data_IF_874728072996
#
_entry.id   IF_874728072996
#
_cell.length_a   1.000
_cell.length_b   1.000
_cell.length_c   1.000
_cell.angle_alpha   90.00
_cell.angle_beta   90.00
_cell.angle_gamma   90.00
#
_symmetry.space_group_name_H-M   'P 1'
#
loop_
_entity.id
_entity.type
_entity.pdbx_description
1 polymer ?
#
# COMPACT_ATOMS: atom_id res chain seq x y z
N UNK A 1 -19.58 23.19 50.91
CA UNK A 1 -19.60 22.08 50.87
C UNK A 1 -18.64 22.26 49.36
N UNK A 2 -17.63 21.74 49.16
CA UNK A 2 -16.80 21.06 47.81
C UNK A 2 -17.14 22.30 46.79
N UNK A 3 -15.86 22.84 46.71
CA UNK A 3 -15.34 23.31 45.69
C UNK A 3 -15.27 22.25 44.65
N UNK A 4 -15.18 22.70 43.03
CA UNK A 4 -15.15 21.95 41.90
C UNK A 4 -13.69 21.81 41.55
N UNK A 5 -12.75 20.75 41.20
CA UNK A 5 -11.77 21.00 41.06
C UNK A 5 -11.45 21.18 40.04
N UNK A 6 -10.23 22.37 38.56
CA UNK A 6 -10.09 22.47 37.59
C UNK A 6 -9.79 20.88 37.01
N UNK A 7 -10.29 20.87 35.93
CA UNK A 7 -10.01 19.60 34.87
C UNK A 7 -9.01 20.66 33.75
N UNK A 8 -7.92 20.34 33.45
CA UNK A 8 -6.99 20.49 32.41
C UNK A 8 -7.58 20.47 31.09
N UNK A 9 -7.28 21.16 29.70
CA UNK A 9 -7.78 21.29 28.26
C UNK A 9 -6.26 20.27 28.13
N UNK A 10 -6.65 18.81 27.82
CA UNK A 10 -6.15 18.03 27.25
C UNK A 10 -5.14 18.41 25.94
N UNK A 11 -3.39 18.23 25.95
CA UNK A 11 -2.95 18.23 24.80
C UNK A 11 -3.73 17.94 23.59
N UNK A 12 -3.81 18.11 22.02
CA UNK A 12 -4.00 17.89 21.11
C UNK A 12 -2.34 16.78 20.71
N UNK A 13 -2.21 15.67 20.90
CA UNK A 13 -0.94 15.14 20.47
C UNK A 13 -0.35 15.32 19.24
N UNK A 14 0.63 16.78 19.38
CA UNK A 14 1.55 16.92 17.86
C UNK A 14 1.76 15.55 17.65
N UNK A 15 1.73 15.16 16.51
CA UNK A 15 2.38 14.33 15.55
C UNK A 15 3.66 14.25 14.93
N UNK A 16 4.70 14.05 16.56
CA UNK A 16 6.10 14.33 16.13
C UNK A 16 6.29 13.22 15.19
N UNK A 17 6.94 14.02 14.07
CA UNK A 17 8.12 13.75 13.10
C UNK A 17 8.95 12.83 12.98
N UNK A 18 8.47 11.87 14.12
CA UNK A 18 9.89 10.47 14.23
C UNK A 18 8.70 9.21 14.13
N UNK A 19 8.67 9.25 12.85
CA UNK A 19 9.10 7.49 12.92
C UNK A 19 9.40 6.48 13.05
N UNK A 20 10.39 5.72 13.99
CA UNK A 20 11.68 4.97 14.19
C UNK A 20 12.05 4.43 13.31
N UNK A 21 10.89 3.75 12.68
CA UNK A 21 11.47 2.71 11.69
C UNK A 21 12.05 2.69 10.04
N UNK A 22 12.15 3.89 10.08
CA UNK A 22 13.39 4.34 8.68
C UNK A 22 14.78 4.81 9.18
N UNK A 23 14.88 5.02 10.76
CA UNK A 23 16.60 4.99 10.90
C UNK A 23 17.88 3.75 10.92
N UNK A 24 17.27 2.75 10.26
CA UNK A 24 18.04 1.91 10.19
C UNK A 24 18.08 1.80 8.42
N UNK A 25 17.47 2.46 7.59
CA UNK A 25 17.72 2.19 6.20
C UNK A 25 19.22 2.66 5.27
N UNK A 26 20.09 2.59 5.11
CA UNK A 26 21.07 2.61 4.14
C UNK A 26 20.87 3.85 2.82
N UNK A 27 18.92 3.50 2.40
CA UNK A 27 18.66 4.07 1.44
C UNK A 27 17.58 4.93 1.26
N UNK A 28 18.12 6.32 0.96
CA UNK A 28 16.78 7.30 1.17
C UNK A 28 16.22 7.65 -0.17
N UNK A 29 15.06 8.55 -0.03
CA UNK A 29 14.37 9.05 -1.37
C UNK A 29 14.10 10.53 -1.80
N UNK A 30 14.92 10.94 -2.69
CA UNK A 30 14.72 11.46 -3.40
C UNK A 30 13.94 12.33 -4.20
N UNK A 31 12.66 13.26 -3.42
CA UNK A 31 11.56 13.36 -4.59
C UNK A 31 11.83 14.73 -5.13
N UNK A 32 11.30 14.75 -6.06
CA UNK A 32 10.95 16.38 -7.06
C UNK A 32 9.86 16.76 -7.19
N UNK A 33 9.30 17.90 -7.23
CA UNK A 33 8.14 18.80 -7.38
C UNK A 33 7.82 18.73 -9.09
N UNK A 34 9.09 18.90 -9.18
CA UNK A 34 8.70 19.10 -11.10
C UNK A 34 9.61 18.20 -11.50
N UNK A 35 8.97 16.84 -12.02
CA UNK A 35 10.36 15.74 -13.11
C UNK A 35 10.91 16.69 -14.12
N UNK A 36 9.90 17.51 -15.43
CA UNK A 36 10.87 18.00 -16.71
C UNK A 36 11.55 19.07 -16.04
N UNK A 37 11.86 19.52 -14.77
CA UNK A 37 13.15 20.22 -14.46
C UNK A 37 13.75 19.92 -13.66
N UNK A 38 13.39 18.95 -13.02
CA UNK A 38 14.75 18.09 -12.20
C UNK A 38 15.38 16.95 -12.64
N UNK A 39 16.08 17.13 -13.61
CA UNK A 39 17.21 16.49 -14.07
C UNK A 39 18.44 16.77 -13.18
N UNK A 40 18.64 15.23 -12.71
CA UNK A 40 20.25 15.12 -11.82
C UNK A 40 21.31 16.64 -12.88
N UNK A 41 21.39 16.12 -14.21
CA UNK A 41 22.73 17.63 -14.69
C UNK A 41 22.11 19.12 -14.23
N UNK A 42 21.26 19.06 -13.84
CA UNK A 42 20.61 20.64 -13.01
C UNK A 42 20.96 20.79 -11.94
N UNK A 43 21.38 19.56 -11.14
CA UNK A 43 21.74 19.72 -10.08
C UNK A 43 23.08 19.91 -9.78
N UNK A 44 23.52 20.90 -9.67
CA UNK A 44 24.52 21.51 -9.29
C UNK A 44 25.09 21.40 -7.88
N UNK A 45 24.14 21.00 -7.06
CA UNK A 45 24.55 20.74 -5.41
C UNK A 45 24.76 19.44 -5.09
N UNK A 46 24.15 18.50 -5.45
CA UNK A 46 24.38 17.40 -5.36
C UNK A 46 25.57 17.17 -5.91
N UNK A 47 26.16 17.46 -7.09
CA UNK A 47 27.29 17.29 -7.46
C UNK A 47 28.61 17.88 -7.38
N UNK A 48 28.01 19.05 -6.23
CA UNK A 48 28.87 19.54 -5.11
C UNK A 48 29.70 19.40 -3.97
N UNK A 49 28.44 18.36 -3.36
CA UNK A 49 28.28 18.12 -2.06
C UNK A 49 29.11 16.46 -1.81
N UNK A 50 30.12 16.39 -1.24
CA UNK A 50 30.78 15.55 -0.74
C UNK A 50 30.14 13.99 -0.52
N UNK A 51 29.06 14.49 0.94
CA UNK A 51 28.22 13.59 1.63
C UNK A 51 27.27 13.01 0.17
N UNK A 52 26.95 13.54 -0.79
CA UNK A 52 26.02 13.31 -1.66
C UNK A 52 26.77 12.54 -2.83
N UNK A 53 28.06 12.71 -2.89
CA UNK A 53 29.01 11.96 -4.27
C UNK A 53 28.94 10.54 -3.42
N UNK A 54 28.89 10.10 -2.12
CA UNK A 54 28.98 8.79 -1.63
C UNK A 54 28.00 8.07 -1.84
N UNK A 55 26.67 8.69 -2.14
CA UNK A 55 25.60 7.73 -2.58
C UNK A 55 25.49 7.17 -3.98
N UNK A 56 24.87 6.38 -4.23
CA UNK A 56 24.62 5.52 -5.52
C UNK A 56 23.43 6.35 -5.67
N UNK A 57 23.36 7.10 -6.52
CA UNK A 57 22.30 7.82 -7.19
C UNK A 57 21.04 6.56 -8.57
N UNK A 58 20.16 6.07 -8.09
CA UNK A 58 19.61 5.92 -9.13
C UNK A 58 17.52 6.24 -9.70
N UNK A 59 17.34 6.76 -10.98
CA UNK A 59 16.69 7.49 -11.14
C UNK A 59 15.70 6.35 -11.35
N UNK A 60 14.10 6.57 -11.00
CA UNK A 60 13.22 5.95 -10.91
C UNK A 60 11.93 6.62 -12.19
N UNK A 61 11.27 5.43 -12.30
CA UNK A 61 10.38 6.13 -13.47
C UNK A 61 9.66 7.16 -13.31
N UNK A 62 8.72 7.23 -11.85
CA UNK A 62 8.61 8.15 -11.44
C UNK A 62 9.36 9.92 -11.56
N UNK A 63 10.08 9.86 -11.57
CA UNK A 63 11.03 10.78 -11.82
C UNK A 63 11.66 10.77 -10.40
N UNK A 64 11.43 10.55 -9.56
CA UNK A 64 12.45 10.70 -8.15
C UNK A 64 13.46 9.59 -8.03
N UNK A 65 14.44 10.24 -7.18
CA UNK A 65 16.11 9.65 -7.19
C UNK A 65 15.96 8.74 -6.11
N UNK A 66 16.76 7.65 -5.97
CA UNK A 66 17.11 6.58 -5.12
C UNK A 66 18.65 6.79 -4.95
N UNK A 67 18.80 6.99 -3.25
CA UNK A 67 20.45 7.38 -3.08
C UNK A 67 20.14 6.33 -1.69
N UNK A 68 21.13 5.40 -2.28
CA UNK A 68 21.72 3.90 -1.58
C UNK A 68 23.25 4.14 -1.18
N UNK A 69 23.69 4.29 0.30
CA UNK A 69 25.13 5.00 0.95
C UNK A 69 25.51 3.38 1.57
N UNK A 70 27.00 3.17 1.07
CA UNK A 70 27.37 2.08 1.84
C UNK A 70 27.27 1.68 3.35
N UNK A 71 27.14 2.84 3.93
CA UNK A 71 27.27 2.88 5.04
C UNK A 71 26.34 3.63 5.77
N UNK A 72 26.02 3.55 6.88
CA UNK A 72 24.88 4.25 7.53
C UNK A 72 25.42 5.81 8.47
N UNK A 73 26.90 5.78 8.94
CA UNK A 73 27.50 6.97 9.11
C UNK A 73 26.86 8.21 7.15
N UNK A 74 27.63 8.00 6.31
CA UNK A 74 27.77 8.55 5.55
C UNK A 74 26.40 8.88 4.88
N UNK A 75 25.51 7.84 5.13
CA UNK A 75 23.85 8.61 5.06
C UNK A 75 23.17 9.54 6.16
N UNK A 76 23.78 9.58 7.50
CA UNK A 76 23.56 10.59 8.47
C UNK A 76 23.88 11.50 8.12
N UNK A 77 25.22 11.12 7.55
CA UNK A 77 25.88 13.16 7.40
C UNK A 77 25.34 13.71 6.06
N UNK A 78 24.50 12.72 5.27
CA UNK A 78 23.92 13.33 4.03
C UNK A 78 22.96 14.53 5.04
N UNK A 79 21.93 13.36 5.69
CA UNK A 79 20.66 13.90 6.08
C UNK A 79 20.83 14.77 7.16
N UNK A 80 22.13 15.17 7.90
CA UNK A 80 22.59 16.17 8.64
C UNK A 80 22.52 17.69 7.40
N UNK A 81 23.39 17.47 6.13
CA UNK A 81 23.79 18.30 5.27
C UNK A 81 22.62 18.88 4.92
N UNK A 82 21.34 18.27 4.56
CA UNK A 82 20.53 18.82 3.84
C UNK A 82 19.11 18.80 4.19
N UNK A 83 18.83 18.23 5.52
CA UNK A 83 18.29 18.67 6.36
C UNK A 83 16.49 17.65 5.97
N UNK A 84 16.05 16.71 6.57
CA UNK A 84 15.29 16.24 6.30
C UNK A 84 13.53 17.20 6.04
N UNK A 85 13.09 16.64 4.73
CA UNK A 85 12.02 17.46 5.06
C UNK A 85 12.22 18.82 4.76
N UNK A 86 13.49 19.68 4.74
CA UNK A 86 13.69 20.76 3.76
C UNK A 86 13.90 21.36 2.53
N UNK A 87 13.21 21.90 1.55
CA UNK A 87 13.82 21.88 0.23
C UNK A 87 15.25 22.50 0.43
N UNK A 88 15.82 21.83 -0.91
CA UNK A 88 17.34 22.88 -1.25
C UNK A 88 17.30 22.78 -2.29
N UNK A 89 18.32 23.28 -3.08
CA UNK A 89 18.23 23.62 -4.83
C UNK A 89 17.48 24.85 -5.16
N UNK A 90 17.55 25.43 -6.62
CA UNK A 90 16.73 26.17 -6.92
C UNK A 90 15.08 25.59 -7.08
N UNK A 91 14.67 24.19 -7.60
CA UNK A 91 13.76 23.76 -7.94
C UNK A 91 12.86 22.95 -6.27
N UNK A 92 13.82 23.20 -5.17
CA UNK A 92 12.69 22.81 -4.43
C UNK A 92 12.58 21.32 -4.35
N UNK A 93 13.66 20.59 -4.24
CA UNK A 93 13.97 19.22 -3.82
C UNK A 93 13.82 19.36 -2.36
N UNK A 94 13.66 17.94 -1.72
CA UNK A 94 13.21 17.54 -0.79
C UNK A 94 13.59 15.67 -0.50
N UNK A 95 14.83 15.64 0.58
CA UNK A 95 14.97 14.23 1.17
C UNK A 95 13.08 13.62 1.91
N UNK A 96 13.19 12.77 1.02
CA UNK A 96 12.09 12.17 2.16
C UNK A 96 12.45 10.85 2.61
N UNK A 97 12.07 10.27 3.54
CA UNK A 97 12.35 9.10 3.60
C UNK A 97 11.71 8.15 3.07
N UNK A 98 12.86 7.16 2.20
CA UNK A 98 12.56 6.04 1.99
C UNK A 98 11.44 5.10 2.26
N UNK A 99 9.61 5.43 2.31
CA UNK A 99 9.27 4.33 2.15
C UNK A 99 8.81 3.81 0.99
N UNK A 100 10.09 2.68 0.73
CA UNK A 100 10.05 1.92 -0.23
C UNK A 100 8.77 0.74 0.55
N UNK A 101 7.58 1.76 -0.16
CA UNK A 101 6.33 0.55 -0.32
C UNK A 101 7.23 -0.86 -0.76
N UNK A 102 6.55 -1.57 0.31
CA UNK A 102 7.59 -2.98 -0.46
C UNK A 102 6.53 -3.48 -1.16
N UNK A 103 7.73 -3.93 -2.43
CA UNK A 103 7.05 -4.44 -3.69
C UNK A 103 6.68 -5.63 -2.91
N UNK A 104 5.22 -5.89 -2.92
CA UNK A 104 4.27 -6.90 -2.11
C UNK A 104 4.01 -7.97 -3.39
N UNK A 105 4.66 -8.89 -3.37
CA UNK A 105 4.17 -10.18 -4.65
C UNK A 105 3.18 -10.96 -3.97
N UNK A 106 2.13 -11.92 -4.47
CA UNK A 106 0.95 -13.17 -3.89
C UNK A 106 1.46 -14.79 -4.74
N UNK A 107 1.96 -14.85 -3.88
CA UNK A 107 2.18 -16.76 -4.10
C UNK A 107 1.04 -16.89 -4.46
N UNK A 108 0.80 -17.80 -4.87
CA UNK A 108 -0.47 -18.86 -5.39
C UNK A 108 0.16 -20.11 -6.08
N UNK A 109 -0.53 -21.29 -5.54
CA UNK A 109 -0.05 -22.50 -5.68
C UNK A 109 0.81 -23.15 -4.31
N UNK A 110 1.04 -22.62 -3.05
CA UNK A 110 1.43 -22.87 -2.14
C UNK A 110 1.17 -24.92 -1.93
N UNK A 111 1.94 -25.50 -1.99
CA UNK A 111 1.24 -26.83 -1.60
C UNK A 111 1.67 -27.14 -0.10
N UNK A 112 0.10 -27.87 0.42
CA UNK A 112 -0.28 -28.03 1.85
C UNK A 112 0.64 -28.55 2.98
N UNK A 113 1.81 -28.99 1.87
CA UNK A 113 2.86 -30.29 2.70
C UNK A 113 4.26 -29.75 3.19
N UNK A 114 4.09 -28.20 2.24
CA UNK A 114 5.56 -26.90 2.52
C UNK A 114 5.08 -26.52 3.92
N UNK A 115 5.43 -26.21 5.10
CA UNK A 115 5.57 -25.60 6.28
C UNK A 115 5.64 -23.82 6.02
N UNK A 116 5.27 -22.89 6.88
CA UNK A 116 5.79 -21.71 6.44
C UNK A 116 6.99 -21.26 6.96
N UNK A 117 7.21 -22.47 7.77
CA UNK A 117 8.74 -22.43 8.13
C UNK A 117 9.66 -23.07 7.36
N UNK A 118 9.32 -23.67 7.00
CA UNK A 118 10.48 -24.22 5.80
C UNK A 118 10.47 -23.94 4.90
N UNK A 119 8.95 -22.83 4.01
CA UNK A 119 9.18 -21.32 2.70
C UNK A 119 10.01 -20.68 3.36
N UNK A 120 10.01 -20.17 4.63
CA UNK A 120 10.68 -18.95 4.86
C UNK A 120 12.49 -19.39 5.18
N UNK A 121 12.53 -20.19 5.51
CA UNK A 121 14.09 -20.87 4.88
C UNK A 121 14.64 -20.99 3.66
N UNK A 122 13.39 -21.78 2.74
CA UNK A 122 14.01 -21.40 1.31
C UNK A 122 14.11 -20.38 1.03
N UNK A 123 13.13 -19.45 1.17
CA UNK A 123 12.61 -18.06 0.70
C UNK A 123 14.45 -17.79 1.07
N UNK A 124 15.04 -17.61 2.65
CA UNK A 124 16.03 -16.71 2.75
C UNK A 124 17.14 -17.45 2.43
N UNK A 125 17.40 -18.19 1.40
CA UNK A 125 18.78 -18.78 0.52
C UNK A 125 18.65 -18.23 -1.03
N UNK A 126 17.46 -17.65 -1.17
CA UNK A 126 17.04 -17.46 -2.60
C UNK A 126 16.97 -15.99 -3.03
N UNK A 127 16.68 -14.83 -1.51
CA UNK A 127 16.28 -13.41 -1.89
C UNK A 127 17.44 -12.60 -0.88
N UNK A 128 17.44 -11.69 -1.07
CA UNK A 128 17.59 -10.33 0.00
C UNK A 128 17.63 -10.59 0.77
N UNK A 129 18.02 -10.19 2.45
CA UNK A 129 17.87 -10.56 3.74
C UNK A 129 16.80 -9.33 3.67
N UNK A 130 15.91 -9.28 4.69
CA UNK A 130 14.60 -8.19 4.94
C UNK A 130 13.26 -8.10 4.14
N UNK A 131 12.99 -9.15 3.39
CA UNK A 131 11.63 -9.55 3.24
C UNK A 131 10.71 -9.64 4.21
N UNK A 132 9.58 -10.13 4.16
CA UNK A 132 8.66 -10.75 5.02
C UNK A 132 7.74 -11.34 4.44
N UNK A 133 7.21 -12.46 4.97
CA UNK A 133 6.21 -14.03 4.08
C UNK A 133 5.20 -14.07 5.57
N UNK A 134 4.21 -14.50 4.49
CA UNK A 134 2.73 -14.26 5.66
C UNK A 134 2.07 -15.35 4.75
N UNK A 135 1.71 -16.62 5.23
CA UNK A 135 0.86 -17.57 4.72
C UNK A 135 -0.63 -17.19 5.53
N UNK A 136 -1.78 -17.15 4.27
CA UNK A 136 -3.03 -17.11 4.40
C UNK A 136 -3.86 -18.37 5.04
N UNK A 137 -4.70 -18.15 5.94
CA UNK A 137 -5.58 -19.01 6.98
C UNK A 137 -6.98 -19.01 6.47
N UNK A 138 -7.69 -19.84 6.65
CA UNK A 138 -9.16 -20.07 6.20
C UNK A 138 -9.80 -21.11 7.54
N UNK A 139 -10.54 -20.62 8.23
CA UNK A 139 -10.98 -21.39 9.21
C UNK A 139 -10.07 -22.50 9.75
N UNK A 140 -8.86 -21.84 10.20
CA UNK A 140 -7.79 -22.54 10.71
C UNK A 140 -6.97 -23.40 9.66
N UNK A 141 -6.79 -23.88 8.63
CA UNK A 141 -6.04 -24.11 7.46
C UNK A 141 -5.64 -23.11 6.88
N UNK A 142 -4.44 -23.96 6.59
CA UNK A 142 -3.70 -22.90 5.65
C UNK A 142 -4.04 -23.31 3.95
N UNK A 143 -4.42 -21.61 3.50
CA UNK A 143 -4.93 -22.16 1.82
C UNK A 143 -3.66 -21.52 0.79
N UNK A 144 -3.92 -22.43 -0.54
CA UNK A 144 -2.36 -22.22 -1.49
C UNK A 144 -2.20 -20.52 -1.63
N UNK A 145 -2.17 -19.69 -0.77
CA UNK A 145 -2.24 -18.56 -1.28
C UNK A 145 -0.94 -18.13 0.02
N UNK A 146 -0.01 -17.12 -0.25
CA UNK A 146 0.84 -16.28 0.97
C UNK A 146 1.09 -15.09 -0.07
N UNK A 147 1.58 -14.07 1.28
CA UNK A 147 1.93 -12.68 1.13
C UNK A 147 3.09 -12.60 0.73
N UNK A 148 4.41 -12.02 -0.21
CA UNK A 148 5.45 -12.01 0.28
C UNK A 148 5.79 -10.20 -0.08
N UNK A 149 6.43 -9.37 1.06
CA UNK A 149 6.75 -8.16 1.05
C UNK A 149 8.02 -8.08 1.04
N UNK A 150 8.87 -7.56 -0.36
CA UNK A 150 10.24 -6.96 -0.49
C UNK A 150 10.43 -5.84 -0.29
N UNK A 151 11.70 -5.54 -0.26
CA UNK A 151 12.61 -4.15 -0.15
C UNK A 151 12.75 -3.60 -1.93
N UNK A 152 13.61 -4.89 -2.39
CA UNK A 152 13.87 -4.86 -4.27
C UNK A 152 12.52 -5.06 -4.99
N UNK A 153 12.32 -4.07 -5.68
CA UNK A 153 11.40 -4.45 -6.95
C UNK A 153 12.05 -5.10 -8.35
N UNK A 154 13.11 -5.07 -8.26
CA UNK A 154 14.30 -6.07 -9.29
C UNK A 154 13.45 -7.39 -9.04
N UNK A 155 13.73 -7.55 -7.78
CA UNK A 155 13.99 -9.23 -7.48
C UNK A 155 12.49 -9.52 -7.18
N UNK A 156 11.29 -8.59 -7.12
CA UNK A 156 9.79 -8.74 -7.34
C UNK A 156 9.26 -8.91 -8.43
N UNK A 157 9.99 -8.14 -9.24
CA UNK A 157 9.62 -8.50 -11.05
C UNK A 157 9.88 -10.27 -11.58
N UNK A 158 11.05 -10.39 -10.93
CA UNK A 158 12.09 -11.70 -11.55
C UNK A 158 11.14 -12.57 -10.95
N UNK A 159 10.65 -12.67 -9.71
CA UNK A 159 10.10 -13.72 -9.05
C UNK A 159 8.63 -13.71 -9.93
N UNK A 160 7.94 -12.21 -10.21
CA UNK A 160 6.38 -12.45 -11.19
C UNK A 160 6.54 -13.28 -12.24
N UNK A 161 8.11 -13.43 -12.93
CA UNK A 161 8.23 -13.39 -14.31
C UNK A 161 8.72 -14.91 -13.83
N UNK A 162 9.44 -15.56 -13.24
CA UNK A 162 10.24 -16.81 -12.66
C UNK A 162 9.15 -17.79 -12.38
N UNK A 163 8.73 -17.12 -11.20
CA UNK A 163 8.20 -18.10 -10.02
C UNK A 163 8.70 -18.77 -9.39
N UNK A 164 8.54 -19.95 -8.48
CA UNK A 164 9.10 -19.52 -7.49
C UNK A 164 9.55 -21.79 -7.24
N UNK A 165 10.22 -22.13 -7.63
CA UNK A 165 10.35 -23.53 -7.94
C UNK A 165 10.61 -24.23 -6.25
N UNK A 166 9.91 -25.29 -5.79
CA UNK A 166 10.04 -25.87 -4.44
C UNK A 166 9.47 -27.25 -5.03
N UNK A 167 10.51 -28.23 -4.94
CA UNK A 167 10.30 -29.55 -5.31
C UNK A 167 10.33 -29.18 -6.59
N UNK A 168 9.28 -30.30 -7.44
CA UNK A 168 8.94 -30.10 -8.00
C UNK A 168 7.73 -29.61 -8.98
N UNK A 169 7.24 -28.30 -7.98
CA UNK A 169 6.37 -27.37 -7.96
C UNK A 169 6.79 -25.97 -8.51
N UNK A 170 5.96 -25.24 -8.68
CA UNK A 170 6.12 -24.07 -9.01
C UNK A 170 5.15 -23.25 -8.70
N UNK A 171 5.73 -22.52 -7.79
CA UNK A 171 4.56 -21.26 -7.05
C UNK A 171 4.51 -20.09 -8.00
N UNK A 172 3.43 -20.13 -8.34
CA UNK A 172 3.26 -18.57 -9.17
C UNK A 172 2.89 -17.74 -8.81
N UNK A 173 3.89 -16.78 -8.93
CA UNK A 173 3.73 -14.99 -8.08
C UNK A 173 3.51 -13.89 -8.78
N UNK A 174 1.95 -13.72 -8.45
CA UNK A 174 1.74 -12.27 -8.83
C UNK A 174 1.56 -11.00 -8.17
N UNK A 175 1.70 -9.64 -8.46
CA UNK A 175 1.80 -8.49 -8.30
C UNK A 175 0.72 -8.23 -7.27
N UNK A 176 0.70 -8.01 -5.84
CA UNK A 176 -0.23 -7.48 -5.25
C UNK A 176 -1.05 -6.16 -5.59
N UNK A 177 -2.83 -6.91 -5.54
CA UNK A 177 -3.45 -6.00 -5.89
C UNK A 177 -3.83 -5.19 -4.60
N UNK A 178 -4.12 -4.09 -4.00
CA UNK A 178 -5.05 -3.75 -2.96
C UNK A 178 -5.85 -3.19 -3.64
N UNK A 179 -7.16 -4.22 -3.99
CA UNK A 179 -8.55 -3.24 -4.58
C UNK A 179 -9.17 -2.56 -3.47
N UNK A 180 -10.21 -1.08 -4.04
CA UNK A 180 -11.01 -1.16 -3.01
C UNK A 180 -12.11 -1.73 -2.14
N UNK A 181 -12.11 -1.95 -1.08
CA UNK A 181 -12.79 -2.91 -0.32
C UNK A 181 -14.35 -2.43 -0.64
N UNK A 182 -14.57 -3.24 -1.01
CA UNK A 182 -16.39 -3.21 -1.34
C UNK A 182 -17.22 -3.97 0.08
N UNK A 183 -18.15 -3.09 0.65
CA UNK A 183 -19.13 -3.26 1.60
C UNK A 183 -19.92 -4.80 1.03
N UNK A 184 -19.62 -5.47 1.74
CA UNK A 184 -20.91 -6.84 1.42
C UNK A 184 -22.57 -6.81 1.42
N UNK A 185 -22.92 -5.71 2.52
CA UNK A 185 -24.19 -4.99 3.18
C UNK A 185 -24.56 -4.70 1.61
N UNK A 186 -24.01 -2.97 1.40
CA UNK A 186 -24.60 -2.30 0.64
C UNK A 186 -24.09 -2.40 -1.00
N UNK A 187 -22.78 -3.10 -0.73
CA UNK A 187 -21.91 -3.27 -2.14
C UNK A 187 -21.36 -1.91 -2.55
N UNK A 188 -21.57 -0.28 -1.77
CA UNK A 188 -20.74 0.56 -1.83
C UNK A 188 -19.15 0.10 -1.55
N UNK A 189 -17.86 0.97 -2.10
CA UNK A 189 -16.49 1.02 -1.58
C UNK A 189 -16.12 1.99 -0.33
N UNK A 190 -15.35 1.58 0.53
CA UNK A 190 -14.52 2.27 1.72
C UNK A 190 -15.25 1.63 2.41
N UNK A 191 -16.04 0.48 2.94
CA UNK A 191 -16.01 0.18 4.62
C UNK A 191 -16.35 -1.55 4.24
N UNK A 192 -15.91 -2.12 5.20
CA UNK A 192 -16.27 -2.95 5.68
C UNK A 192 -17.92 -3.70 6.59
N UNK A 193 -19.01 -4.83 5.54
CA UNK A 193 -20.36 -4.80 6.50
C UNK A 193 -20.66 -4.86 7.89
N UNK A 194 -19.48 -5.08 8.46
CA UNK A 194 -19.88 -4.63 10.27
C UNK A 194 -19.71 -3.40 10.54
N UNK A 195 -18.95 -2.40 9.84
CA UNK A 195 -19.18 -0.99 10.18
C UNK A 195 -20.31 -0.32 9.02
N UNK A 196 -21.07 -1.03 8.47
CA UNK A 196 -22.15 -0.50 7.42
C UNK A 196 -23.60 -0.30 8.11
N UNK A 197 -23.95 0.85 7.70
CA UNK A 197 -25.33 1.64 8.18
C UNK A 197 -26.23 1.85 7.60
N UNK A 198 -25.70 1.31 6.03
CA UNK A 198 -26.89 1.27 5.30
C UNK A 198 -27.87 0.05 4.79
N UNK A 199 -28.61 0.23 4.01
CA UNK A 199 -29.58 -0.85 3.79
C UNK A 199 -28.89 -2.09 2.89
N UNK A 200 -29.55 -2.77 3.09
CA UNK A 200 -28.63 -4.44 2.05
C UNK A 200 -29.22 -4.16 0.78
N UNK A 201 -28.19 -3.93 0.02
CA UNK A 201 -28.27 -4.49 -1.64
C UNK A 201 -28.21 -5.73 -2.30
N UNK A 202 -28.95 -6.07 -3.19
CA UNK A 202 -28.24 -6.84 -3.90
C UNK A 202 -27.22 -6.94 -4.80
N UNK A 203 -26.26 -8.20 -4.73
CA UNK A 203 -24.97 -8.20 -5.63
C UNK A 203 -25.49 -7.82 -7.24
N UNK A 204 -26.70 -8.72 -7.39
CA UNK A 204 -27.12 -9.27 -8.77
C UNK A 204 -27.50 -7.83 -9.33
N UNK A 205 -28.40 -7.24 -9.05
CA UNK A 205 -29.56 -6.14 -9.56
C UNK A 205 -29.25 -5.25 -8.51
N UNK A 206 -28.85 -4.89 -7.42
CA UNK A 206 -28.81 -3.66 -6.56
C UNK A 206 -29.89 -3.27 -5.59
N UNK A 207 -31.34 -4.11 -5.73
CA UNK A 207 -32.64 -3.91 -4.74
C UNK A 207 -32.29 -4.42 -3.52
N UNK A 208 -32.99 -4.36 -2.64
CA UNK A 208 -33.58 -3.80 -1.18
C UNK A 208 -33.45 -5.63 -0.49
N UNK A 209 -32.78 -6.40 -0.86
CA UNK A 209 -32.96 -7.58 -0.56
C UNK A 209 -31.56 -8.52 -0.62
N UNK A 210 -31.89 -9.25 0.18
CA UNK A 210 -30.39 -10.59 -0.15
C UNK A 210 -30.38 -10.99 -1.00
N UNK A 211 -28.96 -11.51 -1.46
CA UNK A 211 -28.53 -11.74 -2.70
C UNK A 211 -29.05 -13.43 -3.11
N UNK A 212 -29.39 -14.02 -1.94
CA UNK A 212 -30.05 -15.16 -1.76
C UNK A 212 -31.82 -15.48 -2.74
N UNK A 213 -32.21 -14.45 -2.30
CA UNK A 213 -33.37 -13.61 -2.44
C UNK A 213 -33.69 -13.21 -3.96
N UNK A 214 -32.69 -12.75 -4.72
CA UNK A 214 -32.50 -12.23 -5.86
C UNK A 214 -33.64 -12.95 -6.86
N UNK A 215 -34.68 -12.20 -7.54
CA UNK A 215 -35.09 -13.37 -8.71
C UNK A 215 -34.35 -13.55 -9.81
N UNK A 216 -33.53 -12.93 -10.18
CA UNK A 216 -32.47 -12.95 -11.43
C UNK A 216 -31.08 -13.41 -11.11
N UNK A 217 -31.32 -14.24 -9.88
CA UNK A 217 -29.91 -15.42 -9.60
C UNK A 217 -29.77 -16.56 -10.80
N UNK A 218 -28.58 -16.80 -11.17
CA UNK A 218 -28.52 -17.45 -12.35
C UNK A 218 -28.82 -16.85 -13.66
N UNK A 219 -29.17 -15.84 -14.05
CA UNK A 219 -29.56 -15.07 -15.19
C UNK A 219 -27.98 -14.47 -15.31
N UNK A 220 -27.92 -14.07 -17.19
CA UNK A 220 -27.41 -13.05 -17.71
C UNK A 220 -27.91 -11.47 -17.24
N UNK A 221 -28.68 -11.47 -16.95
CA UNK A 221 -29.18 -9.85 -16.79
C UNK A 221 -28.79 -9.55 -15.51
N UNK A 222 -27.50 -9.00 -15.51
CA UNK A 222 -26.50 -8.54 -14.23
C UNK A 222 -26.76 -6.93 -14.35
N UNK A 223 -26.72 -6.48 -13.03
CA UNK A 223 -26.79 -4.96 -13.31
C UNK A 223 -25.96 -4.80 -12.02
N UNK A 224 -24.95 -3.56 -12.39
CA UNK A 224 -23.71 -2.92 -11.52
C UNK A 224 -24.40 -2.24 -10.65
N UNK A 225 -24.77 -2.11 -9.12
CA UNK A 225 -25.02 -1.06 -8.46
C UNK A 225 -24.34 0.47 -8.26
N UNK A 226 -23.10 0.00 -8.43
CA UNK A 226 -22.07 1.44 -8.11
C UNK A 226 -21.69 2.04 -9.54
N UNK A 227 -21.96 1.02 -10.41
CA UNK A 227 -21.53 1.86 -12.31
C UNK A 227 -22.89 2.04 -12.97
N UNK A 228 -24.15 1.80 -12.42
CA UNK A 228 -25.18 1.50 -13.36
C UNK A 228 -25.66 0.67 -14.59
N UNK A 229 -24.18 -0.07 -15.00
CA UNK A 229 -24.14 -0.82 -16.36
C UNK A 229 -24.34 -2.41 -16.07
N UNK A 230 -25.05 -2.57 -17.29
CA UNK A 230 -25.69 -3.93 -17.39
C UNK A 230 -24.59 -4.90 -17.91
N UNK A 231 -24.28 -6.50 -18.00
CA UNK A 231 -23.41 -7.13 -18.11
C UNK A 231 -22.55 -8.00 -16.99
N UNK A 232 -22.76 -7.14 -15.43
CA UNK A 232 -21.70 -7.63 -14.82
C UNK A 232 -22.13 -7.45 -13.27
N UNK A 233 -21.72 -8.21 -12.32
CA UNK A 233 -22.16 -8.09 -10.76
C UNK A 233 -21.03 -6.92 -10.00
N UNK A 234 -21.99 -6.30 -8.90
CA UNK A 234 -21.12 -5.21 -8.25
C UNK A 234 -19.67 -5.64 -8.04
N UNK A 235 -19.33 -7.07 -7.98
CA UNK A 235 -17.86 -7.72 -7.56
C UNK A 235 -16.43 -8.04 -8.69
N UNK A 236 -17.51 -7.38 -10.03
CA UNK A 236 -16.45 -7.19 -11.30
C UNK A 236 -15.41 -6.73 -11.41
N UNK A 237 -13.57 -7.28 -11.22
CA UNK A 237 -12.88 -6.21 -10.96
C UNK A 237 -12.59 -5.92 -12.18
N UNK A 238 -13.23 -5.99 -12.93
CA UNK A 238 -13.12 -4.80 -14.48
C UNK A 238 -13.96 -3.44 -14.53
N UNK A 239 -15.03 -3.22 -13.63
CA UNK A 239 -15.73 -2.36 -13.78
C UNK A 239 -15.05 -1.00 -13.04
N UNK A 240 -15.50 -0.12 -14.24
CA UNK A 240 -15.28 1.42 -14.19
C UNK A 240 -14.80 2.06 -12.63
N UNK A 241 -16.29 2.06 -11.77
CA UNK A 241 -16.57 2.06 -10.38
C UNK A 241 -15.89 1.74 -9.68
N UNK A 242 -15.24 0.50 -9.66
CA UNK A 242 -14.17 -0.30 -9.11
C UNK A 242 -12.84 0.48 -9.15
N UNK A 243 -12.19 0.47 -10.30
CA UNK A 243 -11.20 0.66 -10.81
C UNK A 243 -11.03 2.46 -10.33
N UNK A 244 -11.85 3.38 -10.48
CA UNK A 244 -11.79 4.42 -9.90
C UNK A 244 -11.61 4.53 -8.28
N UNK A 245 -12.09 3.76 -7.60
CA UNK A 245 -12.36 3.80 -5.89
C UNK A 245 -10.85 2.82 -5.61
N UNK A 246 -10.47 2.44 -6.22
CA UNK A 246 -9.30 1.19 -5.83
C UNK A 246 -8.45 2.34 -6.69
N UNK A 247 -8.34 3.40 -7.36
CA UNK A 247 -7.30 4.49 -7.89
C UNK A 247 -7.06 5.47 -6.68
N UNK A 248 -8.53 6.21 -5.70
CA UNK A 248 -8.99 7.03 -4.97
C UNK A 248 -8.17 6.47 -3.96
N UNK A 249 -8.12 5.12 -3.46
CA UNK A 249 -7.68 4.58 -2.31
C UNK A 249 -6.34 4.42 -2.25
N UNK A 250 -5.54 4.24 -3.62
CA UNK A 250 -3.90 3.94 -3.64
C UNK A 250 -3.74 5.92 -3.08
N UNK A 251 -4.32 6.67 -4.02
CA UNK A 251 -3.62 8.21 -3.89
C UNK A 251 -3.97 8.43 -2.32
N UNK A 252 -5.00 8.25 -1.51
CA UNK A 252 -4.83 8.35 -0.41
C UNK A 252 -3.92 7.20 0.72
N UNK A 253 -3.24 6.43 0.49
CA UNK A 253 -2.19 5.59 0.51
C UNK A 253 -0.78 6.35 1.00
N UNK A 254 -0.86 6.79 -0.34
CA UNK A 254 0.30 7.76 -1.20
C UNK A 254 0.71 8.91 -0.29
N UNK A 255 -0.31 9.37 0.22
CA UNK A 255 -0.84 11.21 1.48
C UNK A 255 -0.36 10.53 2.30
N UNK A 256 -0.57 9.33 2.73
CA UNK A 256 0.22 9.15 4.33
C UNK A 256 -0.86 8.54 5.27
N UNK A 257 -2.42 8.95 4.59
CA UNK A 257 -3.21 8.93 5.64
C UNK A 257 -3.40 7.27 6.32
N UNK A 258 -2.72 7.26 7.26
CA UNK A 258 -3.34 5.83 8.51
C UNK A 258 -4.50 5.23 8.21
N UNK A 259 -3.95 3.62 7.68
CA UNK A 259 -5.30 2.83 7.73
C UNK A 259 -6.53 2.97 8.73
N UNK A 260 -5.49 2.57 9.84
CA UNK A 260 -6.26 2.38 11.60
C UNK A 260 -7.08 4.06 11.96
N UNK A 261 -7.20 4.70 11.26
CA UNK A 261 -7.91 6.21 11.82
C UNK A 261 -9.03 6.10 10.59
N UNK A 262 -9.33 5.23 9.57
CA UNK A 262 -10.00 5.46 8.81
C UNK A 262 -11.92 4.11 8.84
N UNK A 263 -11.31 3.05 9.45
CA UNK A 263 -12.56 2.98 10.26
C UNK A 263 -13.51 3.55 11.27
N UNK A 264 -12.73 4.67 11.59
CA UNK A 264 -13.91 5.14 12.46
C UNK A 264 -14.41 6.90 12.19
N UNK A 265 -13.53 7.49 11.02
CA UNK A 265 -13.48 8.83 11.13
C UNK A 265 -14.36 9.20 9.82
N UNK A 266 -14.64 8.77 8.69
CA UNK A 266 -15.63 8.40 7.86
C UNK A 266 -16.77 8.07 7.98
N UNK A 267 -17.68 7.64 9.58
CA UNK A 267 -18.95 7.31 9.43
C UNK A 267 -19.64 8.70 9.83
N UNK A 268 -18.89 10.14 9.32
CA UNK A 268 -19.76 11.36 9.69
C UNK A 268 -19.96 11.94 8.47
N UNK A 269 -19.28 12.23 7.55
CA UNK A 269 -19.64 12.84 6.19
C UNK A 269 -20.30 12.18 5.10
N UNK A 270 -21.27 12.04 5.20
CA UNK A 270 -22.34 12.31 4.23
C UNK A 270 -24.00 12.08 4.46
N UNK A 271 -24.38 13.10 5.24
CA UNK A 271 -25.94 12.86 5.46
C UNK A 271 -26.03 14.75 5.30
N UNK A 272 -26.12 15.15 3.58
CA UNK A 272 -26.45 16.20 3.33
C UNK A 272 -26.96 16.07 1.84
N UNK A 273 -28.42 16.58 2.01
CA UNK A 273 -29.24 16.27 0.05
C UNK A 273 -30.12 15.49 0.44
N UNK A 274 -31.14 15.91 1.19
CA UNK A 274 -32.77 15.91 0.85
C UNK A 274 -33.12 17.12 0.20
#
# INVERSE_FOLDING_TARGET
MKSVSKMRRGHTPQVSLNNPNCTESLVLSLQIKNYAIGRIKSFNILTKSETAQKARITARKSGDFTLEFSNSSDRDSFVNDFEYNKPFGQDGHYISACSLQPSTVVLKGIPSWVSEEDLDLYLKEILNPGFTFQRFYKNGRSIPVGKLSLNSRAEATSLVRMGIEVGFQKIRCEWFKNPATRCFRCQQFGHIANFCKEVERCLFCGGDHNMKMCPIKGKTEKKCINCGLSGHLACYGGCSSAKAATEQLKKQLSAGTDWQSRTLKNCMVKSGGR
#
